data_IF_199938616937
#
_entry.id   IF_199938616937
#
_cell.length_a   1.000
_cell.length_b   1.000
_cell.length_c   1.000
_cell.angle_alpha   90.00
_cell.angle_beta   90.00
_cell.angle_gamma   90.00
#
_symmetry.space_group_name_H-M   'P 1'
#
loop_
_entity.id
_entity.type
_entity.pdbx_description
1 polymer ?
#
# COMPACT_ATOMS: atom_id res chain seq x y z
N UNK A 1 3.87 -33.04 46.46
CA UNK A 1 3.54 -32.79 45.09
C UNK A 1 4.45 -31.66 44.03
N UNK A 2 4.22 -32.49 43.01
CA UNK A 2 6.06 -32.10 42.22
C UNK A 2 5.04 -30.66 41.34
N UNK A 3 6.09 -29.81 40.78
CA UNK A 3 5.66 -28.49 39.95
C UNK A 3 6.58 -29.20 38.73
N UNK A 4 5.30 -28.62 37.41
CA UNK A 4 6.19 -29.01 36.23
C UNK A 4 6.79 -27.79 35.73
N UNK A 5 7.66 -28.27 35.22
CA UNK A 5 8.15 -26.69 34.02
C UNK A 5 7.88 -26.44 33.10
N UNK A 6 8.26 -24.74 33.30
CA UNK A 6 8.00 -23.99 32.07
C UNK A 6 8.07 -24.30 30.99
N UNK A 7 7.47 -24.31 29.96
CA UNK A 7 7.62 -24.24 28.55
C UNK A 7 8.05 -23.09 27.90
N UNK A 8 9.24 -23.30 27.10
CA UNK A 8 9.69 -22.26 26.15
C UNK A 8 9.22 -21.97 25.24
N UNK A 9 9.42 -20.64 24.56
CA UNK A 9 9.06 -20.30 23.21
C UNK A 9 10.01 -20.54 21.68
N UNK A 10 9.61 -20.53 21.10
CA UNK A 10 10.11 -21.16 19.70
C UNK A 10 10.85 -20.11 19.06
N UNK A 11 11.76 -19.69 18.46
CA UNK A 11 12.90 -18.50 18.23
C UNK A 11 12.65 -18.07 17.10
N UNK A 12 12.99 -16.91 17.18
CA UNK A 12 13.06 -16.06 16.02
C UNK A 12 14.31 -16.34 15.25
N UNK A 13 14.49 -16.30 13.83
CA UNK A 13 15.67 -16.38 13.14
C UNK A 13 16.35 -15.56 13.46
N UNK A 14 18.25 -16.34 14.09
CA UNK A 14 19.26 -15.21 14.55
C UNK A 14 19.97 -15.39 13.52
N UNK A 15 20.35 -13.85 12.97
CA UNK A 15 21.32 -13.23 11.52
C UNK A 15 21.70 -11.97 12.13
N UNK A 16 22.40 -11.21 12.56
CA UNK A 16 23.63 -10.43 12.65
C UNK A 16 22.72 -9.26 12.54
N UNK A 17 22.62 -8.24 14.00
CA UNK A 17 22.68 -6.78 13.74
C UNK A 17 24.68 -6.28 13.66
N UNK A 18 24.82 -5.72 12.89
CA UNK A 18 25.86 -4.70 13.11
C UNK A 18 25.49 -2.89 13.68
N UNK A 19 26.01 -2.74 14.78
CA UNK A 19 25.48 -1.61 15.73
C UNK A 19 25.10 -0.73 14.08
N UNK A 20 24.78 0.28 14.84
CA UNK A 20 24.45 1.75 14.65
C UNK A 20 23.78 1.76 13.04
N UNK A 21 22.45 1.66 12.76
CA UNK A 21 22.07 1.52 11.80
C UNK A 21 21.20 2.90 12.01
N UNK A 22 21.21 3.79 10.56
CA UNK A 22 20.63 4.97 10.81
C UNK A 22 19.31 5.43 11.18
N UNK A 23 18.95 6.15 12.36
CA UNK A 23 16.91 6.22 12.24
C UNK A 23 16.52 6.16 10.68
N UNK A 24 15.02 4.97 10.68
CA UNK A 24 14.88 5.56 9.49
C UNK A 24 14.07 3.89 8.86
N UNK A 25 13.23 4.31 8.09
CA UNK A 25 12.26 3.02 7.66
C UNK A 25 13.07 2.50 6.00
N UNK A 26 12.51 1.08 6.18
CA UNK A 26 12.49 0.88 5.30
C UNK A 26 11.43 0.39 4.15
N UNK A 27 11.33 -0.16 3.29
CA UNK A 27 10.01 -0.34 2.27
C UNK A 27 10.11 -1.98 1.70
N UNK A 28 9.34 -2.44 2.10
CA UNK A 28 9.00 -4.07 1.87
C UNK A 28 8.24 -4.04 0.42
N UNK A 29 8.68 -4.99 -0.44
CA UNK A 29 7.18 -5.02 -1.67
C UNK A 29 7.07 -6.50 -1.74
N UNK A 30 5.46 -6.85 -2.25
CA UNK A 30 4.76 -7.66 -2.30
C UNK A 30 4.08 -7.33 -3.73
N UNK A 31 4.79 -7.91 -4.67
CA UNK A 31 3.90 -7.36 -6.05
C UNK A 31 4.26 -8.69 -7.01
N UNK A 32 3.49 -8.75 -8.19
CA UNK A 32 3.95 -9.84 -9.46
C UNK A 32 4.07 -11.32 -8.56
N UNK A 33 5.42 -11.58 -8.66
CA UNK A 33 5.70 -12.93 -8.44
C UNK A 33 6.04 -13.01 -6.84
N UNK A 34 6.15 -11.59 -6.16
CA UNK A 34 6.86 -11.59 -5.01
C UNK A 34 5.37 -12.13 -3.91
N UNK A 35 5.08 -13.07 -3.33
CA UNK A 35 3.85 -13.78 -2.56
C UNK A 35 4.07 -13.27 -1.02
N UNK A 36 2.84 -12.84 -0.58
CA UNK A 36 2.83 -13.10 0.74
C UNK A 36 2.75 -13.97 1.71
N UNK A 37 3.64 -14.75 2.20
CA UNK A 37 3.68 -15.84 2.72
C UNK A 37 3.27 -15.69 4.20
N UNK A 38 2.15 -17.10 4.58
CA UNK A 38 1.65 -17.17 5.75
C UNK A 38 2.65 -16.52 6.98
N UNK A 39 3.91 -16.75 7.30
CA UNK A 39 4.70 -16.21 7.93
C UNK A 39 4.92 -14.88 7.79
N UNK A 40 4.71 -14.24 7.12
CA UNK A 40 5.09 -12.78 6.42
C UNK A 40 3.53 -11.77 6.87
N UNK A 41 2.54 -12.45 6.74
CA UNK A 41 1.33 -12.25 6.89
C UNK A 41 1.35 -12.15 8.39
N UNK A 42 1.63 -13.01 9.09
CA UNK A 42 1.44 -12.82 10.36
C UNK A 42 1.96 -11.71 11.19
N UNK A 43 3.59 -11.97 10.94
CA UNK A 43 4.34 -11.03 11.26
C UNK A 43 3.57 -9.12 10.71
N UNK A 44 3.08 -9.07 9.67
CA UNK A 44 2.52 -7.85 8.91
C UNK A 44 1.35 -7.21 10.27
N UNK A 45 0.06 -8.71 10.48
CA UNK A 45 -0.73 -8.50 11.36
C UNK A 45 -0.48 -8.02 12.78
N UNK A 46 0.57 -8.59 13.51
CA UNK A 46 1.23 -8.97 14.85
C UNK A 46 1.55 -7.72 14.73
N UNK A 47 2.59 -6.82 13.83
CA UNK A 47 3.73 -5.71 14.12
C UNK A 47 2.08 -3.91 13.73
N UNK A 48 1.55 -4.41 13.06
CA UNK A 48 0.12 -3.26 12.53
C UNK A 48 -0.31 -2.80 13.93
N UNK A 49 -0.87 -4.40 14.34
CA UNK A 49 -1.52 -4.67 15.67
C UNK A 49 -0.90 -3.63 16.60
N UNK A 50 0.21 -3.95 17.07
CA UNK A 50 1.81 -3.36 17.88
C UNK A 50 1.48 -1.82 17.70
N UNK A 51 1.38 -1.45 16.65
CA UNK A 51 1.77 0.04 15.77
C UNK A 51 0.84 0.94 15.99
N UNK A 52 -0.47 0.62 15.83
CA UNK A 52 -1.83 1.22 15.73
C UNK A 52 -2.86 0.67 17.01
N UNK A 53 -2.27 1.12 18.41
CA UNK A 53 -3.22 0.81 19.20
C UNK A 53 -4.65 1.32 19.33
N UNK A 54 -4.34 2.91 18.73
CA UNK A 54 -6.04 3.69 18.86
C UNK A 54 -6.68 2.77 17.77
N UNK A 55 -6.34 1.39 16.46
CA UNK A 55 -7.50 1.03 16.21
C UNK A 55 -7.47 -0.44 16.83
N UNK A 56 -8.69 -1.50 16.27
CA UNK A 56 -9.32 -2.81 16.86
C UNK A 56 -8.00 -3.45 15.47
N UNK A 57 -7.10 -3.57 15.62
CA UNK A 57 -6.55 -4.27 14.25
C UNK A 57 -6.88 -5.49 14.66
N UNK A 58 -6.39 -6.56 15.95
CA UNK A 58 -6.98 -7.73 16.17
C UNK A 58 -8.26 -8.01 15.72
N UNK A 59 -9.39 -7.25 15.59
CA UNK A 59 -10.64 -7.93 15.05
C UNK A 59 -10.94 -7.29 14.01
N UNK A 60 -9.89 -6.58 13.40
CA UNK A 60 -10.07 -6.51 11.78
C UNK A 60 -9.67 -7.78 10.97
N UNK A 61 -8.17 -8.32 11.61
CA UNK A 61 -7.73 -9.04 10.92
C UNK A 61 -8.01 -10.57 11.37
N UNK A 62 -8.92 -10.84 12.09
CA UNK A 62 -9.52 -11.88 12.83
C UNK A 62 -11.46 -12.10 12.00
N UNK A 63 -12.19 -10.63 11.69
CA UNK A 63 -12.96 -10.74 10.74
C UNK A 63 -12.47 -10.70 8.55
N UNK A 64 -11.32 -10.12 8.68
CA UNK A 64 -10.74 -10.25 7.16
C UNK A 64 -9.31 -10.61 7.39
N UNK A 65 -8.99 -11.96 7.42
CA UNK A 65 -7.76 -12.81 7.59
C UNK A 65 -6.79 -12.85 6.75
N UNK A 66 -7.77 -12.27 5.23
CA UNK A 66 -7.04 -12.57 3.83
C UNK A 66 -6.74 -10.93 3.24
N UNK A 67 -6.68 -9.79 4.38
CA UNK A 67 -6.72 -8.29 4.11
C UNK A 67 -5.54 -8.30 2.95
N UNK A 68 -4.21 -8.86 3.43
CA UNK A 68 -3.24 -8.32 3.40
C UNK A 68 -3.00 -8.89 1.17
N UNK A 69 -2.81 -10.40 1.42
CA UNK A 69 -3.56 -10.90 0.29
C UNK A 69 -4.81 -10.94 -1.07
N UNK A 70 -5.28 -10.04 -0.79
CA UNK A 70 -6.28 -9.91 -1.35
C UNK A 70 -6.00 -8.55 -2.28
N UNK A 71 -4.44 -8.20 -1.86
CA UNK A 71 -4.22 -6.94 -2.74
C UNK A 71 -3.06 -7.44 -3.96
N UNK A 72 -3.38 -6.91 -5.02
CA UNK A 72 -2.54 -7.41 -6.44
C UNK A 72 -0.99 -6.43 -6.06
N UNK A 73 -0.52 -5.61 -4.95
CA UNK A 73 0.33 -4.44 -4.43
C UNK A 73 0.17 -4.25 -3.26
N UNK A 74 0.80 -5.02 -2.35
CA UNK A 74 1.15 -4.23 -1.38
C UNK A 74 2.97 -4.14 -0.75
N UNK A 75 2.47 -2.93 -0.17
CA UNK A 75 3.94 -2.09 0.38
C UNK A 75 3.83 -1.64 2.01
N UNK A 76 5.00 -2.51 2.31
CA UNK A 76 5.51 -2.08 3.73
C UNK A 76 6.18 -1.91 4.23
N UNK A 77 5.90 -0.20 5.27
CA UNK A 77 7.18 0.23 6.15
C UNK A 77 7.61 -0.34 7.12
N UNK A 78 8.52 -0.69 7.22
CA UNK A 78 9.47 -1.10 8.38
C UNK A 78 10.21 -0.09 9.20
N UNK A 79 10.43 -0.14 10.21
CA UNK A 79 11.50 0.74 11.21
C UNK A 79 12.86 -0.27 11.11
N UNK A 80 13.75 0.31 10.42
CA UNK A 80 15.02 -0.57 10.03
C UNK A 80 15.56 -1.03 11.39
N UNK A 81 15.01 -0.68 12.68
CA UNK A 81 15.88 -0.84 13.84
C UNK A 81 15.22 -2.24 14.48
N UNK A 82 14.59 -2.12 14.38
CA UNK A 82 13.36 -3.48 15.24
C UNK A 82 12.68 -4.69 13.89
N UNK A 83 12.93 -4.21 12.58
CA UNK A 83 12.64 -5.15 11.81
C UNK A 83 10.81 -5.03 12.01
N UNK A 84 10.20 -3.97 12.66
CA UNK A 84 8.64 -4.42 12.75
C UNK A 84 8.61 -3.30 11.36
N UNK A 85 6.77 -4.17 11.12
CA UNK A 85 5.85 -3.24 10.10
C UNK A 85 5.28 -1.85 11.26
N UNK A 86 5.09 -0.83 10.67
CA UNK A 86 4.92 0.72 10.99
C UNK A 86 4.11 1.01 10.03
N UNK A 87 3.76 0.75 8.81
CA UNK A 87 3.00 0.98 7.63
C UNK A 87 2.60 -0.04 6.79
N UNK A 88 1.36 0.00 6.04
CA UNK A 88 1.00 -1.05 5.12
C UNK A 88 -0.08 0.11 4.28
N UNK A 89 0.49 -0.18 2.92
CA UNK A 89 -0.62 0.21 1.73
C UNK A 89 -0.76 -0.87 0.40
N UNK A 90 -2.25 -1.18 0.30
CA UNK A 90 -2.46 -2.28 -0.55
C UNK A 90 -3.41 -1.66 -1.20
N UNK A 91 -3.12 -1.91 -2.00
CA UNK A 91 -3.98 -2.03 -3.61
C UNK A 91 -3.94 -2.79 -4.88
N UNK A 92 -5.29 -2.93 -5.31
CA UNK A 92 -5.79 -3.73 -6.77
C UNK A 92 -6.30 -3.66 -7.84
N UNK A 93 -5.85 -4.08 -8.92
CA UNK A 93 -6.35 -3.03 -9.94
C UNK A 93 -8.01 -3.80 -10.23
N UNK A 94 -8.93 -3.03 -10.29
CA UNK A 94 -10.23 -4.09 -11.00
C UNK A 94 -10.86 -2.78 -11.48
N UNK A 95 -12.65 -3.64 -12.08
CA UNK A 95 -13.23 -2.84 -13.29
C UNK A 95 -14.58 -2.60 -12.63
N UNK A 96 -15.23 -1.15 -13.08
CA UNK A 96 -16.96 -1.41 -13.32
C UNK A 96 -17.73 -2.44 -14.09
N UNK A 97 -18.51 -2.96 -14.00
CA UNK A 97 -19.23 -3.51 -14.67
C UNK A 97 -19.53 -3.28 -15.77
N UNK A 98 -19.01 -1.94 -15.98
CA UNK A 98 -19.19 -1.69 -17.74
C UNK A 98 -18.10 -1.50 -18.11
N UNK A 99 -16.89 -2.00 -17.32
CA UNK A 99 -15.27 -2.35 -17.68
C UNK A 99 -14.47 -0.80 -17.50
N UNK A 100 -15.01 -0.25 -16.96
CA UNK A 100 -13.93 0.96 -16.55
C UNK A 100 -13.12 0.56 -15.53
N UNK A 101 -11.48 0.72 -15.81
CA UNK A 101 -10.71 -0.11 -14.85
C UNK A 101 -10.46 0.87 -13.89
N UNK A 102 -9.74 0.54 -13.08
CA UNK A 102 -9.30 1.88 -11.61
C UNK A 102 -8.73 1.10 -10.45
N UNK A 103 -7.59 1.53 -9.77
CA UNK A 103 -6.36 1.51 -8.79
C UNK A 103 -7.73 1.30 -7.57
N UNK A 104 -8.00 0.30 -7.29
CA UNK A 104 -8.75 0.81 -5.46
C UNK A 104 -7.29 0.04 -4.49
N UNK A 105 -7.81 1.29 -3.63
CA UNK A 105 -6.44 0.86 -2.48
C UNK A 105 -7.38 0.76 -1.36
N UNK A 106 -7.20 -0.56 -0.95
CA UNK A 106 -8.04 -1.24 -0.12
C UNK A 106 -7.06 -1.50 1.08
N UNK A 107 -6.44 -0.88 1.42
CA UNK A 107 -5.32 -0.85 2.53
C UNK A 107 -4.72 0.41 2.96
N UNK A 108 -4.78 1.17 4.10
CA UNK A 108 -3.35 1.98 4.17
C UNK A 108 -3.77 2.53 5.27
N UNK A 109 -2.86 1.89 6.17
CA UNK A 109 -2.60 2.08 7.62
C UNK A 109 -0.81 2.57 7.80
N UNK A 110 -0.60 3.97 8.61
CA UNK A 110 0.56 4.14 8.97
C UNK A 110 0.32 4.42 10.53
N UNK A 111 1.45 4.02 11.72
CA UNK A 111 1.84 4.21 12.73
C UNK A 111 1.93 5.81 12.91
N UNK A 112 0.48 6.14 13.97
CA UNK A 112 0.72 7.15 14.50
C UNK A 112 2.23 8.52 14.82
N UNK A 113 3.32 7.31 15.03
CA UNK A 113 4.40 7.62 15.54
C UNK A 113 5.19 8.03 14.18
N UNK A 114 5.05 8.26 13.15
CA UNK A 114 5.80 8.30 12.23
C UNK A 114 4.79 8.73 10.77
N UNK A 115 3.23 8.89 11.35
CA UNK A 115 2.33 9.91 10.32
C UNK A 115 3.01 11.04 9.54
N UNK A 116 4.09 12.33 10.03
CA UNK A 116 4.89 12.96 9.69
C UNK A 116 6.39 12.80 8.85
N UNK A 117 6.63 11.83 9.18
CA UNK A 117 7.62 11.26 8.31
C UNK A 117 7.38 10.82 7.06
N UNK A 118 8.86 10.36 6.33
CA UNK A 118 8.69 9.67 4.92
C UNK A 118 7.87 8.64 4.62
N UNK A 119 7.52 7.95 5.48
CA UNK A 119 7.35 6.56 5.61
C UNK A 119 5.74 6.67 4.27
N UNK A 120 4.88 7.29 4.34
CA UNK A 120 4.03 7.74 3.80
C UNK A 120 4.14 7.98 2.55
N UNK A 121 4.81 8.96 2.20
CA UNK A 121 5.18 9.53 0.49
C UNK A 121 6.05 8.27 -0.36
N UNK A 122 7.18 7.54 0.71
CA UNK A 122 7.75 6.43 0.33
C UNK A 122 7.20 5.45 -0.42
N UNK A 123 6.15 4.84 0.90
CA UNK A 123 5.35 3.64 0.50
C UNK A 123 4.23 4.10 -0.90
N UNK A 124 3.60 5.84 -0.92
CA UNK A 124 2.93 5.64 -2.36
C UNK A 124 3.57 5.73 -3.40
N UNK A 125 4.92 5.94 -3.35
CA UNK A 125 6.12 6.20 -4.72
C UNK A 125 6.40 5.11 -5.20
N UNK A 126 6.70 4.25 -4.35
CA UNK A 126 7.21 2.53 -4.32
C UNK A 126 5.71 1.58 -4.61
N UNK A 127 4.59 2.22 -4.32
CA UNK A 127 2.91 1.49 -4.72
C UNK A 127 3.03 1.89 -6.55
N UNK A 128 2.84 3.43 -6.65
CA UNK A 128 3.11 3.88 -7.88
C UNK A 128 3.69 3.13 -8.76
N UNK A 129 5.26 2.74 -8.57
CA UNK A 129 6.35 2.63 -9.22
C UNK A 129 6.08 0.99 -9.76
N UNK A 130 5.02 -0.05 -9.08
CA UNK A 130 4.81 -1.18 -8.90
C UNK A 130 4.06 -1.27 -10.25
N UNK A 131 2.74 -0.76 -9.54
CA UNK A 131 1.13 -0.48 -10.44
C UNK A 131 1.60 0.09 -11.80
N UNK A 132 2.21 0.95 -12.15
CA UNK A 132 2.51 1.62 -13.51
C UNK A 132 3.19 -0.03 -13.93
N UNK A 133 4.31 -0.23 -13.13
CA UNK A 133 5.45 -1.27 -14.32
C UNK A 133 4.46 -2.65 -14.28
N UNK A 134 3.33 -2.66 -13.68
CA UNK A 134 2.12 -4.34 -14.00
C UNK A 134 0.91 -3.99 -14.78
N UNK A 135 0.55 -2.52 -15.11
CA UNK A 135 -0.58 -1.95 -15.15
C UNK A 135 -1.19 -0.88 -15.82
N UNK A 136 0.08 -0.03 -15.85
CA UNK A 136 -0.09 1.56 -16.44
C UNK A 136 -0.53 2.40 -15.54
N UNK A 137 -0.52 3.60 -15.69
CA UNK A 137 -0.80 4.81 -14.81
C UNK A 137 -2.56 4.74 -14.09
N UNK A 138 -2.91 5.08 -12.78
CA UNK A 138 -4.12 4.65 -12.57
C UNK A 138 -4.96 5.74 -12.79
N UNK A 139 -4.98 6.32 -13.78
CA UNK A 139 -6.30 7.88 -14.19
C UNK A 139 -7.18 7.52 -13.36
N UNK A 140 -8.03 6.78 -12.84
CA UNK A 140 -9.11 6.14 -11.75
C UNK A 140 -8.98 5.69 -11.00
N UNK A 141 -8.93 6.33 -9.47
CA UNK A 141 -8.34 5.34 -8.35
C UNK A 141 -9.14 5.87 -7.11
N UNK A 142 -9.64 4.57 -6.82
CA UNK A 142 -10.56 5.02 -5.42
C UNK A 142 -10.21 4.43 -4.13
N UNK A 143 -10.70 4.56 -2.90
CA UNK A 143 -10.50 4.65 -1.68
C UNK A 143 -11.60 4.55 -0.90
N UNK A 144 -12.45 3.56 0.04
CA UNK A 144 -13.20 3.52 0.79
C UNK A 144 -12.59 3.85 2.52
N UNK A 145 -12.73 5.23 2.77
CA UNK A 145 -12.19 5.75 4.18
C UNK A 145 -13.46 6.08 5.43
N UNK A 146 -13.06 5.71 6.74
CA UNK A 146 -13.91 6.51 7.91
C UNK A 146 -13.14 7.52 8.40
N UNK A 147 -11.77 7.74 8.03
CA UNK A 147 -10.80 8.62 8.36
C UNK A 147 -10.25 10.04 7.40
N UNK A 148 -11.04 10.78 8.05
CA UNK A 148 -10.54 12.14 6.98
C UNK A 148 -9.42 12.95 6.81
N UNK A 149 -8.33 12.31 7.36
CA UNK A 149 -7.02 12.04 7.46
C UNK A 149 -6.81 11.50 5.51
N UNK A 150 -7.41 10.30 5.80
CA UNK A 150 -6.84 9.53 4.39
C UNK A 150 -8.00 10.33 3.14
N UNK A 151 -8.82 10.68 3.32
CA UNK A 151 -9.33 11.66 2.63
C UNK A 151 -8.73 12.63 2.31
N UNK A 152 -8.10 13.44 2.83
CA UNK A 152 -7.34 14.50 2.77
C UNK A 152 -5.89 13.80 1.74
N UNK A 153 -5.43 12.58 2.23
CA UNK A 153 -4.65 12.57 1.21
C UNK A 153 -4.65 12.31 0.00
N UNK A 154 -6.18 11.45 -0.35
CA UNK A 154 -6.78 11.17 -1.78
C UNK A 154 -7.23 12.63 -2.27
N UNK A 155 -7.27 13.98 -1.76
CA UNK A 155 -7.92 15.16 -2.14
C UNK A 155 -6.40 15.77 -2.93
N UNK A 156 -5.62 15.44 -2.19
CA UNK A 156 -4.06 16.28 -2.28
C UNK A 156 -3.67 15.38 -3.82
N UNK A 157 -4.00 14.45 -4.31
CA UNK A 157 -4.00 13.99 -5.49
C UNK A 157 -5.21 14.60 -6.25
N UNK A 158 -6.20 14.66 -6.14
CA UNK A 158 -7.40 15.59 -6.62
C UNK A 158 -6.58 16.60 -7.53
N UNK A 159 -5.84 17.57 -6.61
CA UNK A 159 -5.19 18.69 -6.93
C UNK A 159 -4.43 18.42 -7.98
N UNK A 160 -3.59 17.54 -8.39
CA UNK A 160 -2.78 17.93 -9.90
C UNK A 160 -4.07 18.11 -11.09
N UNK A 161 -2.90 18.42 -11.78
CA UNK A 161 -3.96 19.26 -13.10
C UNK A 161 -4.57 18.58 -14.08
N UNK A 162 -5.93 18.52 -14.34
CA UNK A 162 -6.89 17.78 -14.91
C UNK A 162 -6.88 16.29 -14.00
N UNK A 163 -6.75 16.65 -12.69
CA UNK A 163 -7.41 15.64 -11.65
C UNK A 163 -8.96 16.46 -11.18
N UNK A 164 -9.68 15.28 -10.98
CA UNK A 164 -11.50 15.73 -10.45
C UNK A 164 -11.27 15.13 -8.85
N UNK A 165 -11.94 15.54 -8.53
CA UNK A 165 -11.57 14.74 -6.50
C UNK A 165 -13.58 14.74 -6.88
N UNK A 166 -13.78 13.12 -5.82
CA UNK A 166 -15.34 12.87 -5.54
C UNK A 166 -15.17 12.25 -4.25
N UNK A 167 -16.15 12.61 -3.39
CA UNK A 167 -16.76 13.71 -3.14
C UNK A 167 -15.68 15.02 -2.85
N UNK A 168 -16.01 16.15 -3.74
CA UNK A 168 -15.18 17.50 -3.35
C UNK A 168 -15.90 17.81 -2.02
N UNK A 169 -15.11 18.06 -0.82
CA UNK A 169 -15.84 18.81 0.57
C UNK A 169 -15.46 20.25 0.42
N UNK A 170 -16.47 20.87 0.36
CA UNK A 170 -17.05 22.57 0.11
C UNK A 170 -17.92 22.60 -0.75
N UNK A 171 -17.94 24.55 -0.48
CA UNK A 171 -19.03 24.76 -1.54
C UNK A 171 -18.54 24.99 -3.29
N UNK A 172 -18.21 23.76 -3.42
CA UNK A 172 -18.15 23.14 -5.17
C UNK A 172 -18.76 22.03 -5.04
N UNK A 173 -19.61 22.30 -6.61
CA UNK A 173 -20.87 21.50 -6.94
C UNK A 173 -19.64 20.18 -7.48
N UNK A 174 -20.44 18.94 -7.38
CA UNK A 174 -19.99 17.65 -7.91
C UNK A 174 -20.04 17.47 -9.12
N UNK A 175 -18.73 17.40 -9.43
CA UNK A 175 -18.24 16.58 -11.27
C UNK A 175 -19.56 15.66 -11.70
N UNK A 176 -20.56 15.79 -12.77
CA UNK A 176 -21.52 14.83 -12.74
C UNK A 176 -20.84 13.48 -12.77
N UNK A 177 -20.21 13.33 -14.27
CA UNK A 177 -19.28 12.11 -15.03
C UNK A 177 -18.64 11.22 -13.57
N UNK A 178 -17.93 11.96 -12.61
CA UNK A 178 -16.86 11.52 -11.60
C UNK A 178 -18.17 11.08 -10.71
N UNK A 179 -18.83 11.88 -10.30
CA UNK A 179 -20.29 11.00 -9.40
C UNK A 179 -20.97 10.13 -9.61
N UNK A 180 -21.04 10.05 -10.92
CA UNK A 180 -21.54 8.97 -11.69
C UNK A 180 -20.53 7.42 -11.64
N UNK A 181 -19.47 7.35 -11.89
CA UNK A 181 -18.53 6.66 -11.59
C UNK A 181 -17.87 6.34 -10.66
N UNK A 182 -18.39 7.21 -9.58
CA UNK A 182 -18.18 6.73 -8.05
C UNK A 182 -19.95 6.02 -7.93
N UNK A 183 -20.86 5.98 -8.61
CA UNK A 183 -21.34 5.06 -8.27
C UNK A 183 -21.68 3.62 -8.83
N UNK A 184 -21.05 3.32 -9.86
CA UNK A 184 -20.24 2.15 -10.68
C UNK A 184 -19.34 1.55 -9.73
N UNK A 185 -18.55 2.66 -8.95
CA UNK A 185 -17.54 1.77 -8.33
C UNK A 185 -18.08 1.34 -6.49
N UNK A 186 -18.89 2.21 -6.22
CA UNK A 186 -19.61 1.45 -5.06
C UNK A 186 -20.18 0.60 -5.33
N UNK A 187 -20.59 -0.01 -6.28
CA UNK A 187 -21.35 -0.54 -7.04
C UNK A 187 -20.34 -2.05 -6.88
N UNK A 188 -19.53 -2.03 -7.94
CA UNK A 188 -18.43 -3.16 -7.93
C UNK A 188 -17.54 -3.53 -6.17
N UNK A 189 -17.64 -2.19 -5.58
CA UNK A 189 -16.67 -2.52 -3.98
C UNK A 189 -17.35 -2.91 -3.02
N UNK A 190 -18.72 -2.68 -3.31
CA UNK A 190 -19.82 -3.48 -2.14
C UNK A 190 -21.11 -3.59 -2.91
N UNK A 191 -21.10 -4.95 -3.25
CA UNK A 191 -22.34 -4.77 -3.87
C UNK A 191 -23.47 -5.17 -3.22
N UNK A 192 -24.75 -4.70 -3.22
CA UNK A 192 -26.20 -4.23 -2.66
C UNK A 192 -26.09 -3.50 -1.25
N UNK A 193 -25.07 -2.80 -0.94
CA UNK A 193 -24.64 -1.62 -0.28
C UNK A 193 -25.33 -0.52 -0.59
N UNK A 194 -26.34 0.12 0.23
CA UNK A 194 -26.80 1.67 -0.12
C UNK A 194 -25.44 2.79 0.02
N UNK A 195 -25.35 3.06 -1.14
CA UNK A 195 -24.38 4.45 -1.72
C UNK A 195 -25.67 5.69 -1.97
N UNK A 196 -25.00 6.73 -1.31
CA UNK A 196 -25.79 8.19 -1.33
C UNK A 196 -24.28 9.04 -2.22
N UNK A 197 -25.21 9.64 -3.22
CA UNK A 197 -24.14 10.02 -4.23
C UNK A 197 -23.59 11.55 -3.72
N UNK A 198 -24.73 12.03 -3.21
CA UNK A 198 -24.34 13.25 -2.57
C UNK A 198 -23.30 13.40 -1.46
N UNK A 199 -23.21 12.41 -0.64
CA UNK A 199 -22.50 12.43 0.70
C UNK A 199 -20.56 11.66 -0.02
N UNK A 200 -21.26 10.58 -1.11
CA UNK A 200 -19.95 9.84 -1.28
C UNK A 200 -20.12 8.35 -0.28
N UNK A 201 -20.78 8.84 0.57
CA UNK A 201 -21.12 7.72 1.70
C UNK A 201 -21.68 6.32 0.84
N UNK A 202 -20.87 4.98 1.47
CA UNK A 202 -21.37 3.95 1.45
C UNK A 202 -21.63 3.06 3.03
N UNK A 203 -23.15 2.85 3.33
CA UNK A 203 -23.47 2.30 4.92
C UNK A 203 -22.90 1.08 4.84
N UNK A 204 -22.65 0.64 6.09
CA UNK A 204 -22.76 -0.42 6.60
C UNK A 204 -21.48 -1.31 6.17
N UNK A 205 -20.60 -0.90 5.36
CA UNK A 205 -19.59 -1.47 4.91
C UNK A 205 -18.06 -2.07 5.65
N UNK A 206 -18.27 -1.58 6.39
CA UNK A 206 -17.11 -1.11 7.52
C UNK A 206 -16.80 -2.60 8.23
N UNK A 207 -15.84 -3.63 8.43
CA UNK A 207 -15.69 -4.35 8.98
C UNK A 207 -14.51 -4.43 9.46
N UNK A 208 -14.17 -4.46 10.97
CA UNK A 208 -15.27 -4.41 12.09
C UNK A 208 -16.10 -2.76 11.84
N UNK A 209 -17.12 -2.84 12.74
CA UNK A 209 -18.18 -1.62 12.35
C UNK A 209 -17.51 -0.18 13.28
N UNK A 210 -16.76 -0.93 14.10
CA UNK A 210 -15.95 -0.22 15.59
C UNK A 210 -14.53 0.36 14.91
N UNK A 211 -13.90 0.13 13.84
CA UNK A 211 -12.53 0.03 14.01
C UNK A 211 -11.62 0.90 14.60
N UNK A 212 -12.03 2.28 14.35
CA UNK A 212 -11.45 3.56 15.37
C UNK A 212 -12.38 3.44 16.80
N UNK A 213 -11.53 3.14 17.88
CA UNK A 213 -12.04 3.55 19.07
C UNK A 213 -12.38 4.93 19.20
N UNK A 214 -12.22 5.88 18.18
CA UNK A 214 -12.86 7.68 18.77
C UNK A 214 -12.86 7.74 17.08
N UNK A 215 -13.81 8.73 16.67
CA UNK A 215 -13.99 9.35 15.02
C UNK A 215 -12.62 10.13 15.25
N UNK A 216 -11.72 9.89 14.20
CA UNK A 216 -10.38 10.61 13.62
C UNK A 216 -11.19 11.56 13.29
N UNK A 217 -9.96 12.90 13.20
CA UNK A 217 -10.08 13.84 12.75
C UNK A 217 -9.10 14.69 12.24
N UNK A 218 -9.51 15.12 11.34
CA UNK A 218 -7.94 15.89 10.54
C UNK A 218 -7.90 17.70 10.71
N UNK A 219 -6.93 18.37 10.21
CA UNK A 219 -6.63 19.27 10.32
C UNK A 219 -7.97 20.89 10.13
N UNK A 220 -8.94 19.84 9.10
CA UNK A 220 -9.89 20.97 7.78
C UNK A 220 -11.31 20.67 8.73
N UNK A 221 -11.91 21.62 8.86
CA UNK A 221 -12.74 21.65 9.44
C UNK A 221 -13.96 21.23 8.86
N UNK A 222 -14.05 21.03 7.49
CA UNK A 222 -15.63 21.18 6.57
C UNK A 222 -15.20 20.09 6.03
N UNK A 223 -13.96 18.69 5.82
CA UNK A 223 -13.84 17.45 5.93
C UNK A 223 -14.65 16.67 7.12
N UNK A 224 -14.18 17.68 8.26
CA UNK A 224 -14.66 16.67 9.12
C UNK A 224 -16.15 16.74 9.72
N UNK A 225 -16.40 18.12 9.40
CA UNK A 225 -17.88 18.11 9.73
C UNK A 225 -18.69 17.31 8.83
N UNK A 226 -17.95 16.97 7.54
CA UNK A 226 -18.79 15.89 6.29
C UNK A 226 -18.82 14.97 7.01
N UNK A 227 -17.55 14.37 7.02
CA UNK A 227 -17.84 12.83 8.02
C UNK A 227 -18.37 13.06 9.17
N UNK A 228 -19.24 13.87 10.28
CA UNK A 228 -19.42 14.14 11.15
C UNK A 228 -21.16 13.79 10.71
N UNK A 229 -21.48 14.31 10.11
CA UNK A 229 -23.00 14.56 9.50
C UNK A 229 -23.26 13.40 8.72
N UNK A 230 -22.24 12.48 7.36
CA UNK A 230 -22.92 11.87 7.13
C UNK A 230 -22.29 10.23 7.55
N UNK A 231 -21.78 10.03 8.63
CA UNK A 231 -21.24 8.59 8.40
C UNK A 231 -21.22 8.24 10.35
N UNK A 232 -21.94 7.03 10.36
CA UNK A 232 -21.56 6.33 11.46
C UNK A 232 -20.94 4.90 11.53
N UNK A 233 -20.17 4.69 12.82
CA UNK A 233 -19.42 3.69 12.84
C UNK A 233 -19.80 2.74 11.75
N UNK A 234 -19.06 1.99 10.79
CA UNK A 234 -19.50 0.72 10.17
C UNK A 234 -19.83 1.41 8.47
N UNK A 235 -19.79 2.80 8.04
CA UNK A 235 -19.92 3.43 7.08
C UNK A 235 -18.75 4.04 6.77
N UNK A 236 -18.77 4.07 5.56
CA UNK A 236 -17.29 4.39 4.79
C UNK A 236 -17.62 5.60 3.66
N UNK A 237 -17.00 6.61 3.26
CA UNK A 237 -16.89 7.20 2.59
C UNK A 237 -15.77 7.03 1.23
N UNK A 238 -16.49 6.97 0.23
CA UNK A 238 -15.56 6.50 -0.90
C UNK A 238 -15.13 7.46 -1.47
N UNK A 239 -14.33 7.67 -1.80
CA UNK A 239 -12.92 8.82 -2.36
C UNK A 239 -12.94 8.29 -4.08
N UNK A 240 -13.06 8.90 -4.73
CA UNK A 240 -12.32 8.51 -6.31
C UNK A 240 -11.95 10.11 -6.88
N UNK A 241 -10.36 9.99 -7.41
CA UNK A 241 -9.89 10.44 -8.05
C UNK A 241 -9.70 10.35 -9.11
N UNK A 242 -9.82 10.95 -10.60
CA UNK A 242 -9.95 10.76 -12.34
C UNK A 242 -9.33 12.10 -12.49
N UNK A 243 -7.66 11.49 -13.42
CA UNK A 243 -7.17 12.43 -13.78
C UNK A 243 -7.21 12.41 -15.27
N UNK A 244 -8.02 13.54 -15.63
CA UNK A 244 -8.08 13.34 -17.12
C UNK A 244 -7.12 14.28 -18.26
N UNK A 245 -6.32 14.76 -17.58
CA UNK A 245 -5.00 15.01 -18.51
C UNK A 245 -3.94 14.31 -18.41
N UNK A 246 -3.29 13.80 -19.71
CA UNK A 246 -2.79 13.27 -19.98
C UNK A 246 -1.29 13.67 -20.04
N UNK A 247 -1.01 14.99 -20.23
CA UNK A 247 0.16 15.95 -19.90
C UNK A 247 0.66 15.39 -18.43
N UNK A 248 0.13 15.30 -17.53
CA UNK A 248 0.07 15.09 -16.26
C UNK A 248 0.50 14.12 -15.87
N UNK A 249 -0.23 12.65 -16.35
CA UNK A 249 0.50 11.77 -16.23
C UNK A 249 1.71 11.24 -17.12
N UNK A 250 2.16 11.44 -18.16
CA UNK A 250 3.60 11.78 -18.81
C UNK A 250 4.48 12.68 -17.92
N UNK A 251 4.32 13.58 -17.23
CA UNK A 251 5.18 13.94 -16.35
C UNK A 251 5.78 13.10 -15.03
N UNK A 252 4.44 12.18 -14.45
CA UNK A 252 4.34 11.37 -13.60
C UNK A 252 5.38 10.51 -14.03
N UNK A 253 4.64 10.02 -15.12
CA UNK A 253 5.68 9.10 -15.61
C UNK A 253 7.27 8.78 -15.71
N UNK A 254 7.31 10.42 -16.55
CA UNK A 254 8.79 10.27 -16.61
C UNK A 254 9.87 10.17 -15.43
N UNK A 255 8.85 11.48 -14.50
CA UNK A 255 9.96 11.45 -13.48
C UNK A 255 10.26 9.91 -12.53
N UNK A 256 9.09 9.19 -13.01
CA UNK A 256 9.46 7.67 -12.59
C UNK A 256 10.34 6.98 -13.14
N UNK A 257 10.75 7.10 -14.45
CA UNK A 257 11.18 6.61 -15.42
C UNK A 257 12.69 7.24 -15.41
N UNK A 258 12.79 8.32 -15.05
CA UNK A 258 14.39 8.91 -14.72
C UNK A 258 14.86 8.92 -13.38
N UNK A 259 14.02 8.10 -12.32
CA UNK A 259 14.26 7.90 -10.62
C UNK A 259 15.10 6.29 -11.26
N UNK A 260 14.20 5.51 -11.76
CA UNK A 260 14.59 4.47 -12.02
C UNK A 260 16.20 3.58 -12.60
N UNK A 261 16.26 4.54 -13.54
CA UNK A 261 17.33 4.80 -14.64
C UNK A 261 18.63 5.44 -13.68
N UNK A 262 18.79 6.43 -12.40
CA UNK A 262 19.80 7.28 -11.52
C UNK A 262 20.14 6.34 -10.62
N UNK A 263 18.81 5.25 -10.61
CA UNK A 263 19.27 4.47 -8.98
C UNK A 263 19.90 2.84 -9.27
N UNK A 264 19.85 2.78 -10.87
CA UNK A 264 20.41 1.63 -11.49
C UNK A 264 21.85 1.66 -11.10
N UNK A 265 22.82 0.36 -9.99
CA UNK A 265 23.99 0.82 -9.52
C UNK A 265 24.70 0.76 -11.19
N UNK A 266 26.29 1.72 -11.28
CA UNK A 266 26.41 2.20 -12.26
C UNK A 266 26.92 0.52 -12.82
N UNK A 267 26.61 0.03 -14.37
CA UNK A 267 27.46 -0.73 -15.03
C UNK A 267 28.95 -0.25 -15.14
N UNK A 268 29.94 -1.24 -14.25
CA UNK A 268 31.37 -0.65 -14.54
C UNK A 268 31.59 -1.29 -15.51
N UNK A 269 31.70 0.30 -16.25
CA UNK A 269 33.18 0.33 -17.17
C UNK A 269 33.98 -0.57 -17.56
N UNK A 270 34.23 -1.19 -18.34
CA UNK A 270 34.83 -2.51 -19.00
C UNK A 270 36.44 -1.94 -18.88
N UNK A 271 37.24 -2.21 -17.60
CA UNK A 271 38.60 -1.34 -17.38
C UNK A 271 39.49 -2.32 -18.94
N UNK A 272 39.97 -1.43 -19.43
CA UNK A 272 40.79 -1.70 -21.01
C UNK A 272 41.84 -2.65 -20.96
N UNK A 273 41.94 -3.98 -21.82
CA UNK A 273 42.41 -5.06 -22.04
C UNK A 273 43.93 -4.91 -22.44
N UNK A 274 45.01 -4.25 -21.14
CA UNK A 274 46.37 -4.52 -21.21
C UNK A 274 47.10 -4.44 -20.39
N UNK A 275 46.64 -5.69 -19.52
CA UNK A 275 47.97 -6.41 -18.52
C UNK A 275 48.06 -7.43 -19.07
N UNK A 276 49.65 -8.36 -19.23
CA UNK A 276 49.87 -10.02 -19.32
C UNK A 276 48.83 -10.96 -18.16
N UNK A 277 48.98 -12.01 -18.69
CA UNK A 277 48.36 -13.17 -17.70
C UNK A 277 49.68 -13.78 -17.01
N UNK A 278 49.38 -13.69 -16.30
CA UNK A 278 50.40 -14.75 -15.13
C UNK A 278 49.15 -16.18 -14.97
N UNK A 279 49.52 -17.05 -15.24
CA UNK A 279 49.34 -18.26 -15.02
C UNK A 279 50.76 -19.60 -14.60
N UNK A 280 50.70 -20.79 -13.85
CA UNK A 280 49.12 -21.26 -13.41
C UNK A 280 49.69 -21.82 -11.96
N UNK A 281 48.86 -22.36 -11.22
CA UNK A 281 49.28 -23.30 -10.17
C UNK A 281 47.67 -24.19 -10.27
N UNK A 282 48.12 -25.47 -10.65
CA UNK A 282 47.25 -26.35 -10.71
C UNK A 282 46.53 -26.55 -9.31
N UNK A 283 45.07 -27.08 -9.54
CA UNK A 283 44.27 -29.02 -8.64
C UNK A 283 43.27 -28.82 -9.46
N UNK A 284 42.97 -29.90 -10.23
CA UNK A 284 42.21 -31.01 -9.92
C UNK A 284 40.71 -30.68 -10.59
N UNK A 285 40.32 -31.33 -11.89
CA UNK A 285 39.78 -32.99 -11.93
C UNK A 285 37.82 -32.12 -11.90
N UNK A 286 37.49 -33.25 -13.64
CA UNK A 286 36.26 -32.50 -13.71
C UNK A 286 35.19 -33.42 -13.00
N UNK A 287 34.03 -32.66 -12.84
CA UNK A 287 32.91 -34.05 -12.07
C UNK A 287 31.91 -33.36 -13.49
N UNK A 288 31.60 -34.04 -13.76
CA UNK A 288 30.42 -34.15 -15.48
C UNK A 288 29.10 -34.36 -14.82
N UNK A 289 28.05 -33.61 -15.09
CA UNK A 289 26.85 -33.19 -15.12
C UNK A 289 25.91 -33.56 -16.19
N UNK A 290 24.80 -34.78 -16.65
CA UNK A 290 24.29 -34.79 -18.11
C UNK A 290 23.10 -34.13 -17.84
N UNK A 291 23.05 -33.34 -18.87
CA UNK A 291 21.47 -33.03 -19.53
C UNK A 291 20.36 -34.70 -19.87
N UNK A 292 19.36 -34.11 -19.59
CA UNK A 292 18.16 -34.77 -19.86
C UNK A 292 16.88 -34.01 -18.96
N UNK A 293 15.59 -34.07 -19.38
CA UNK A 293 14.74 -33.31 -19.89
C UNK A 293 12.89 -33.27 -19.04
N UNK A 294 12.45 -32.43 -20.31
CA UNK A 294 11.07 -32.63 -19.88
C UNK A 294 10.53 -33.37 -19.35
N UNK A 295 9.31 -32.48 -18.05
CA UNK A 295 8.23 -33.06 -18.02
C UNK A 295 7.49 -31.54 -17.42
#
# INVERSE_FOLDING_TARGET
>A
MSVPPSAASPGAPAGLAPAGAPAGHAVVRFSGDCELSPSEDRWLQEGLAAALPDLRMAELFAARPELFREADHLIVGVDRASGQPVSALGASWTATAAGERFLHIGVQFVDARVRRGPVFSTSWLALLEDVVAAGGFPLLSALRTYNPVAYCAMRAYGRLPGAVMYPEVGPVDQDPDVTRLAGEIAATLAPGAPFDPASGRIAGIGVPRGLYRGRPRCDDAAVNEHFERHTVPGDRILCVVHIRETATVDAIVDNFVRRTTRSAPGAATPADPAAPPLSPADHGGPITRPRLREL
#
